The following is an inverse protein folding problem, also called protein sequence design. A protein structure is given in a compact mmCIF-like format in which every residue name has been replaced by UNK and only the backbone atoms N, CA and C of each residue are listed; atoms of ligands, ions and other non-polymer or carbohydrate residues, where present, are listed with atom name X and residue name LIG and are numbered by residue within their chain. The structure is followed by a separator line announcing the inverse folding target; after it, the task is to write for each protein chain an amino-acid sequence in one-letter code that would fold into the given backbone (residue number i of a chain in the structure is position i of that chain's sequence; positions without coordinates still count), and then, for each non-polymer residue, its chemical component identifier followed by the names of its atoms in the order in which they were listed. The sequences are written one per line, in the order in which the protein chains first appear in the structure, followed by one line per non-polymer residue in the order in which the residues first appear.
data_IF_241906123922
#
_entry.id   IF_241906123922
#
_cell.length_a   1.000
_cell.length_b   1.000
_cell.length_c   1.000
_cell.angle_alpha   90.00
_cell.angle_beta   90.00
_cell.angle_gamma   90.00
#
_symmetry.space_group_name_H-M   'P 1'
#
loop_
_entity.id
_entity.type
_entity.pdbx_description
1 polymer ?
#
# COMPACT_ATOMS: atom_id res chain seq x y z
N UNK A 1 27.94 -6.30 14.03
CA UNK A 1 26.23 -6.25 13.83
C UNK A 1 26.03 -4.67 13.58
N UNK A 2 24.54 -4.67 12.67
CA UNK A 2 24.66 -3.35 12.12
C UNK A 2 23.12 -3.38 13.58
N UNK A 3 22.36 -2.27 13.81
CA UNK A 3 21.32 -2.13 14.81
C UNK A 3 20.50 -1.13 14.55
N UNK A 4 19.48 -2.09 13.97
CA UNK A 4 18.34 -1.17 12.93
C UNK A 4 16.92 -1.48 14.06
N UNK A 5 15.95 -0.29 13.46
CA UNK A 5 14.81 0.27 14.47
C UNK A 5 13.85 0.48 13.29
N UNK A 6 13.17 -0.43 13.16
CA UNK A 6 11.92 -0.69 12.00
C UNK A 6 10.72 0.40 12.53
N UNK A 7 10.11 1.14 12.41
CA UNK A 7 8.93 1.43 13.03
C UNK A 7 7.88 2.17 12.39
N UNK A 8 6.51 1.75 12.58
CA UNK A 8 4.97 2.08 12.32
C UNK A 8 4.36 2.49 13.41
N UNK A 9 3.46 3.42 13.01
CA UNK A 9 2.60 3.89 14.33
C UNK A 9 1.43 3.86 13.05
N UNK A 10 1.43 3.12 11.97
CA UNK A 10 0.06 2.72 11.19
C UNK A 10 -0.91 1.88 11.86
N UNK A 11 -1.98 2.04 12.22
CA UNK A 11 -3.22 0.66 12.25
C UNK A 11 -3.05 0.27 10.45
N UNK A 12 -2.60 0.77 9.22
CA UNK A 12 -3.12 0.07 7.95
C UNK A 12 -2.40 -1.33 8.07
N UNK A 13 -2.97 -2.28 7.58
CA UNK A 13 -2.60 -3.59 7.76
C UNK A 13 -1.60 -3.84 6.05
N UNK A 14 -1.76 -2.90 5.43
CA UNK A 14 -0.70 -2.98 4.82
C UNK A 14 0.52 -2.74 5.02
N UNK A 15 0.50 -1.42 5.32
CA UNK A 15 1.83 -0.70 6.32
C UNK A 15 2.64 -1.81 7.21
N UNK A 16 1.61 -3.02 8.07
CA UNK A 16 1.95 -3.80 9.14
C UNK A 16 2.99 -4.99 8.41
N UNK A 17 1.93 -5.57 7.44
CA UNK A 17 2.86 -6.41 6.60
C UNK A 17 3.82 -6.37 6.30
N UNK A 18 3.94 -5.28 5.20
CA UNK A 18 5.15 -4.95 4.65
C UNK A 18 6.19 -4.52 5.64
N UNK A 19 6.18 -3.94 6.63
CA UNK A 19 6.71 -3.87 7.99
C UNK A 19 7.56 -4.76 8.73
N UNK A 20 6.57 -5.58 8.79
CA UNK A 20 6.54 -7.00 9.59
C UNK A 20 7.31 -8.53 8.93
N UNK A 21 7.02 -8.50 7.59
CA UNK A 21 7.45 -9.08 6.82
C UNK A 21 9.27 -8.78 6.67
N UNK A 22 9.63 -7.65 6.51
CA UNK A 22 10.75 -6.97 6.35
C UNK A 22 11.50 -6.84 7.45
N UNK A 23 10.67 -7.09 8.68
CA UNK A 23 11.38 -7.42 10.16
C UNK A 23 11.79 -8.93 10.15
N UNK A 24 10.85 -9.55 10.18
CA UNK A 24 10.86 -11.22 9.94
C UNK A 24 12.46 -12.05 8.91
N UNK A 25 12.74 -11.14 8.05
CA UNK A 25 13.80 -11.56 6.90
C UNK A 25 14.79 -11.19 7.56
N UNK A 26 15.48 -9.51 8.01
CA UNK A 26 16.08 -8.93 8.57
C UNK A 26 16.86 -9.84 9.84
N UNK A 27 15.74 -10.51 10.57
CA UNK A 27 16.09 -11.07 11.89
C UNK A 27 16.54 -12.30 11.64
N UNK A 28 16.73 -13.14 10.16
CA UNK A 28 16.93 -14.22 9.89
C UNK A 28 19.00 -13.81 9.22
N UNK A 29 19.25 -12.96 9.49
CA UNK A 29 20.48 -12.57 8.95
C UNK A 29 21.28 -12.25 10.26
N UNK A 30 22.69 -12.65 10.36
CA UNK A 30 23.74 -12.76 11.42
C UNK A 30 24.63 -11.17 11.00
N UNK A 31 24.40 -10.29 10.38
CA UNK A 31 24.95 -9.52 10.24
C UNK A 31 23.48 -7.85 10.65
N UNK A 32 22.67 -8.27 11.14
CA UNK A 32 21.57 -7.27 11.31
C UNK A 32 21.31 -7.61 12.78
N UNK A 33 20.99 -6.51 13.77
CA UNK A 33 20.61 -6.36 15.27
C UNK A 33 19.29 -5.93 14.86
N UNK A 34 17.76 -6.36 14.56
CA UNK A 34 16.86 -5.88 14.09
C UNK A 34 15.56 -5.61 15.47
N UNK A 35 14.81 -4.49 15.20
CA UNK A 35 14.19 -4.06 16.27
C UNK A 35 12.84 -3.74 15.47
N UNK A 36 11.59 -3.35 16.61
CA UNK A 36 10.27 -3.13 15.44
C UNK A 36 10.12 -2.43 16.88
N UNK A 37 8.89 -0.80 16.54
CA UNK A 37 8.68 -0.38 16.86
C UNK A 37 7.04 -0.06 16.57
N UNK A 38 6.26 -0.61 17.38
CA UNK A 38 4.76 -0.53 16.94
C UNK A 38 3.27 -0.16 17.10
N UNK A 39 2.12 -0.08 17.04
CA UNK A 39 1.28 0.10 17.87
C UNK A 39 1.14 -1.11 18.51
N UNK A 40 0.40 -0.98 19.94
CA UNK A 40 -0.07 -2.08 20.74
C UNK A 40 -1.36 -3.27 19.86
N UNK A 41 -1.40 -2.84 19.38
CA UNK A 41 -2.65 -3.75 18.98
C UNK A 41 -2.60 -3.70 17.33
N UNK A 42 -1.75 -4.80 16.79
CA UNK A 42 -1.52 -5.01 15.75
C UNK A 42 -2.39 -5.96 14.60
N UNK A 43 -2.89 -4.97 13.40
CA UNK A 43 -3.56 -5.75 12.61
C UNK A 43 -3.32 -6.88 12.07
N UNK A 44 -2.31 -6.96 11.92
CA UNK A 44 -1.27 -8.27 11.22
C UNK A 44 -0.27 -8.93 12.08
N UNK A 45 -1.01 -10.00 12.15
CA UNK A 45 -0.02 -11.00 12.82
C UNK A 45 1.59 -11.26 12.88
N UNK A 46 2.15 -11.25 14.08
CA UNK A 46 3.28 -10.48 14.51
C UNK A 46 3.76 -11.62 15.53
N UNK A 47 5.33 -11.96 15.14
CA UNK A 47 5.93 -12.95 15.85
C UNK A 47 6.42 -11.87 17.16
N UNK A 48 5.88 -12.41 17.80
CA UNK A 48 6.78 -11.31 19.32
C UNK A 48 7.77 -11.96 19.79
N UNK A 49 8.56 -10.87 20.18
CA UNK A 49 10.50 -10.75 20.62
C UNK A 49 10.47 -10.32 21.42
N UNK A 50 11.77 -10.42 22.28
CA UNK A 50 12.57 -9.21 23.04
C UNK A 50 12.61 -8.00 22.12
N UNK A 51 13.00 -8.18 21.03
CA UNK A 51 13.31 -6.31 20.48
C UNK A 51 11.90 -6.09 19.82
N UNK A 52 10.59 -6.48 20.16
CA UNK A 52 9.28 -5.96 19.90
C UNK A 52 8.97 -5.24 20.44
N UNK A 53 8.95 -3.93 20.07
CA UNK A 53 7.90 -2.68 21.06
C UNK A 53 6.49 -2.42 20.61
N UNK A 54 5.53 -2.93 21.50
CA UNK A 54 4.27 -2.51 21.42
C UNK A 54 3.73 -1.04 22.61
N UNK A 55 3.42 -0.22 21.28
CA UNK A 55 3.05 1.28 22.63
C UNK A 55 1.64 1.48 22.33
N UNK A 56 1.32 1.69 22.87
CA UNK A 56 -0.38 2.81 22.77
C UNK A 56 -0.17 3.93 22.61
N UNK A 57 0.16 3.89 20.78
CA UNK A 57 0.48 5.62 20.74
C UNK A 57 -0.83 6.13 19.77
N UNK A 58 -1.39 7.07 19.21
CA UNK A 58 -2.33 7.82 18.22
C UNK A 58 -2.04 7.01 17.08
N UNK A 59 -3.06 6.69 16.29
CA UNK A 59 -3.00 5.79 14.97
C UNK A 59 -2.34 7.02 14.10
N UNK A 60 -2.23 6.53 12.78
CA UNK A 60 -1.44 7.66 11.87
C UNK A 60 -2.74 8.59 11.58
N UNK A 61 -2.25 9.77 11.25
CA UNK A 61 -1.47 10.26 10.69
C UNK A 61 -1.12 10.90 11.99
N UNK A 62 -1.18 10.43 13.52
CA UNK A 62 -1.00 10.77 14.60
C UNK A 62 -1.46 12.05 15.38
N UNK A 63 -2.69 12.56 14.73
CA UNK A 63 -3.33 13.94 15.12
C UNK A 63 -4.37 13.36 15.93
N UNK A 64 -4.21 13.18 17.46
CA UNK A 64 -5.26 13.08 18.03
C UNK A 64 -4.98 13.19 19.48
N UNK A 65 -6.59 13.45 20.64
CA UNK A 65 -5.75 14.04 21.88
C UNK A 65 -4.26 12.58 22.58
N UNK A 66 -4.51 11.87 22.06
CA UNK A 66 -3.20 10.82 21.97
C UNK A 66 -1.67 10.82 22.01
N UNK A 67 -1.66 12.09 20.86
CA UNK A 67 -0.37 12.42 20.26
C UNK A 67 0.42 13.87 21.21
N UNK A 68 -0.93 13.82 22.27
CA UNK A 68 -0.06 14.43 23.79
C UNK A 68 0.54 13.89 24.57
N UNK A 69 0.95 12.31 24.66
CA UNK A 69 1.31 11.81 25.42
C UNK A 69 2.80 11.90 25.41
N UNK A 70 3.13 13.17 25.87
CA UNK A 70 4.62 13.42 25.81
C UNK A 70 5.73 12.33 27.10
N UNK A 71 5.22 12.15 28.08
CA UNK A 71 5.78 10.98 28.89
C UNK A 71 5.67 9.80 28.04
N UNK A 72 5.16 9.14 27.27
CA UNK A 72 5.18 7.93 26.60
C UNK A 72 6.25 8.07 25.63
N UNK A 73 6.09 9.51 24.20
CA UNK A 73 6.91 9.57 23.63
C UNK A 73 8.14 9.90 24.30
N UNK A 74 8.48 10.67 25.27
CA UNK A 74 9.59 11.02 26.11
C UNK A 74 10.62 9.46 26.37
N UNK A 75 10.03 8.27 26.98
CA UNK A 75 10.18 7.01 27.11
C UNK A 75 10.57 6.30 25.69
N UNK A 76 9.91 6.32 24.77
CA UNK A 76 10.57 6.01 23.36
C UNK A 76 11.67 6.66 22.89
N UNK A 77 11.59 7.41 23.16
CA UNK A 77 12.78 8.79 22.66
C UNK A 77 14.34 8.16 23.47
N UNK A 78 13.85 7.76 24.56
CA UNK A 78 15.10 7.94 25.69
C UNK A 78 15.22 5.76 25.52
N UNK A 79 14.52 5.60 25.09
CA UNK A 79 15.35 3.93 24.92
C UNK A 79 15.46 4.01 23.34
N UNK A 80 15.14 4.68 22.45
CA UNK A 80 15.86 4.76 21.21
C UNK A 80 17.23 4.83 20.88
N UNK A 81 17.57 5.86 22.29
CA UNK A 81 18.55 6.34 22.32
C UNK A 81 19.83 5.70 23.14
N UNK A 82 19.38 5.22 24.10
CA UNK A 82 19.94 3.92 24.81
C UNK A 82 20.33 3.06 23.93
N UNK A 83 19.44 2.30 23.14
CA UNK A 83 20.16 1.02 22.39
C UNK A 83 21.32 1.70 21.43
N UNK A 84 21.06 2.76 20.79
CA UNK A 84 22.39 2.99 19.82
C UNK A 84 22.15 3.27 18.80
N UNK A 85 21.17 2.74 18.30
CA UNK A 85 20.94 2.46 16.99
C UNK A 85 21.58 3.15 15.94
N UNK A 86 22.32 2.32 14.72
CA UNK A 86 23.01 3.03 13.43
C UNK A 86 22.08 3.36 12.60
N UNK A 87 20.40 2.92 12.52
CA UNK A 87 19.61 3.48 11.40
C UNK A 87 18.39 3.24 12.17
N UNK A 88 17.08 3.96 11.95
CA UNK A 88 15.80 4.35 12.28
C UNK A 88 15.08 4.00 10.96
N UNK A 89 14.27 3.10 10.53
CA UNK A 89 13.44 3.06 9.35
C UNK A 89 11.79 3.12 9.55
N UNK A 90 11.45 4.77 9.04
CA UNK A 90 9.77 4.72 9.27
C UNK A 90 9.16 4.41 8.17
N UNK A 91 8.40 3.35 8.30
CA UNK A 91 7.34 3.01 7.02
C UNK A 91 5.88 4.24 6.49
N UNK A 92 5.58 4.45 7.67
CA UNK A 92 4.49 5.83 7.84
C UNK A 92 4.56 6.85 8.25
N UNK A 93 4.02 7.62 7.39
CA UNK A 93 4.47 9.59 7.90
C UNK A 93 3.10 9.27 9.26
N UNK A 94 4.03 10.08 10.05
CA UNK A 94 3.33 10.06 12.02
C UNK A 94 3.98 11.14 12.35
N UNK A 95 3.36 12.06 13.21
CA UNK A 95 3.94 12.92 13.81
C UNK A 95 4.93 13.03 14.56
N UNK A 96 5.34 11.84 15.51
CA UNK A 96 5.40 11.21 15.92
C UNK A 96 7.25 10.79 15.92
N UNK A 97 7.30 10.99 14.64
CA UNK A 97 8.20 10.36 13.67
C UNK A 97 9.87 11.40 13.66
N UNK A 98 8.75 12.71 13.50
CA UNK A 98 9.63 13.75 13.77
C UNK A 98 10.78 14.17 15.02
N UNK A 99 10.14 14.36 16.32
CA UNK A 99 10.75 14.47 17.27
C UNK A 99 11.35 12.94 17.38
N UNK A 100 11.42 11.37 16.84
CA UNK A 100 12.47 10.59 17.07
C UNK A 100 13.55 10.83 16.33
N UNK A 101 13.57 11.60 15.28
CA UNK A 101 14.16 11.51 14.02
C UNK A 101 15.44 12.74 14.68
N UNK A 102 14.69 13.69 15.24
CA UNK A 102 15.48 14.85 15.98
C UNK A 102 16.58 14.72 17.04
N UNK A 103 16.21 13.51 18.12
CA UNK A 103 16.54 13.37 19.30
C UNK A 103 16.89 11.56 19.41
N UNK A 104 17.38 10.75 18.09
CA UNK A 104 17.72 10.03 17.86
C UNK A 104 19.57 9.37 18.00
N UNK A 105 19.66 10.64 18.32
CA UNK A 105 21.25 10.87 18.32
C UNK A 105 21.72 10.59 17.05
N UNK A 106 22.94 9.80 16.54
CA UNK A 106 23.45 9.31 15.72
C UNK A 106 22.71 8.41 14.42
N UNK A 107 21.53 7.70 14.68
CA UNK A 107 21.03 7.05 14.16
C UNK A 107 21.16 7.52 12.82
N UNK A 108 20.86 7.44 11.76
CA UNK A 108 20.41 7.52 10.41
C UNK A 108 18.94 7.60 10.15
N UNK A 109 18.38 8.11 10.18
CA UNK A 109 16.81 8.38 9.82
C UNK A 109 16.40 8.06 8.28
N UNK A 110 15.50 6.50 8.16
CA UNK A 110 14.92 6.83 6.77
C UNK A 110 13.49 6.89 7.19
N UNK A 111 13.19 7.71 6.00
CA UNK A 111 11.47 7.67 6.07
C UNK A 111 10.52 7.23 4.85
N UNK A 112 9.69 6.08 4.72
CA UNK A 112 8.94 6.24 3.95
C UNK A 112 8.11 7.27 3.13
N UNK A 113 7.85 7.96 2.12
CA UNK A 113 6.84 8.48 1.47
C UNK A 113 6.26 7.52 0.47
N UNK A 114 4.69 7.49 0.94
CA UNK A 114 3.99 6.54 0.02
C UNK A 114 3.10 7.99 -1.04
N UNK A 115 3.18 8.75 -1.06
CA UNK A 115 2.71 10.08 -1.99
C UNK A 115 3.18 11.29 -1.96
N UNK A 116 3.67 11.24 -3.30
CA UNK A 116 4.48 12.53 -2.93
C UNK A 116 4.09 13.69 -3.93
N UNK A 117 3.21 12.85 -4.78
CA UNK A 117 1.91 13.87 -5.50
C UNK A 117 0.27 13.89 -4.63
N UNK A 118 -0.22 14.36 -3.78
CA UNK A 118 -1.09 14.00 -3.40
C UNK A 118 -2.48 13.74 -3.96
N UNK A 119 -3.51 12.60 -4.10
CA UNK A 119 -4.57 12.76 -4.78
C UNK A 119 -5.19 13.99 -4.72
N UNK A 120 -6.25 14.62 -6.03
CA UNK A 120 -7.23 15.35 -5.78
C UNK A 120 -8.38 14.99 -5.10
N UNK A 121 -8.94 15.76 -4.15
CA UNK A 121 -10.31 15.68 -3.68
C UNK A 121 -10.05 14.59 -2.49
N UNK A 122 -8.82 14.27 -2.05
CA UNK A 122 -8.24 13.88 -0.65
C UNK A 122 -8.25 15.51 0.48
N UNK A 123 -9.09 15.00 1.49
CA UNK A 123 -9.33 16.47 2.77
C UNK A 123 -7.90 16.64 3.59
N UNK A 124 -7.02 15.90 3.18
CA UNK A 124 -5.74 15.83 4.31
C UNK A 124 -4.65 16.20 3.26
N UNK A 125 -4.82 16.51 2.12
CA UNK A 125 -4.09 16.83 1.26
C UNK A 125 -2.61 17.87 1.85
N UNK A 126 -3.21 19.35 2.51
CA UNK A 126 -2.27 20.21 3.29
C UNK A 126 -1.88 20.01 4.41
N UNK A 127 -2.35 18.83 5.06
CA UNK A 127 -1.48 18.20 6.69
C UNK A 127 -0.23 17.32 5.54
N UNK A 128 -0.62 16.43 5.18
CA UNK A 128 0.16 15.35 4.74
C UNK A 128 1.15 16.42 3.66
N UNK A 129 1.16 17.47 3.13
CA UNK A 129 2.09 18.01 2.61
C UNK A 129 3.32 18.66 3.29
N UNK A 130 2.48 19.33 4.74
CA UNK A 130 3.28 19.96 5.56
C UNK A 130 4.28 19.34 6.38
N UNK A 131 3.37 18.10 6.74
CA UNK A 131 4.15 16.48 7.45
C UNK A 131 5.10 16.39 6.44
N UNK A 132 5.05 15.93 5.00
CA UNK A 132 6.32 15.25 4.33
C UNK A 132 7.33 16.55 4.32
N UNK A 133 7.02 18.03 4.34
CA UNK A 133 8.12 19.01 4.29
C UNK A 133 8.70 18.83 5.49
N UNK A 134 8.11 18.54 6.81
CA UNK A 134 8.45 18.65 7.78
C UNK A 134 9.76 17.28 8.11
N UNK A 135 9.44 15.99 7.88
CA UNK A 135 10.12 15.41 7.82
C UNK A 135 11.17 14.55 6.92
N UNK A 136 10.87 15.29 5.72
CA UNK A 136 12.09 15.64 4.41
C UNK A 136 13.12 16.24 4.98
N UNK A 137 12.76 17.04 5.86
CA UNK A 137 14.22 18.40 6.48
C UNK A 137 15.07 17.88 7.14
N UNK A 138 14.65 16.67 8.13
CA UNK A 138 15.38 15.73 9.37
C UNK A 138 15.68 14.79 8.68
N UNK A 139 14.98 13.92 7.69
CA UNK A 139 14.91 12.14 7.39
C UNK A 139 16.44 12.54 6.87
N UNK A 140 17.66 11.44 6.50
CA UNK A 140 18.64 11.48 6.28
C UNK A 140 18.47 11.26 5.25
N UNK A 141 17.44 10.15 4.78
CA UNK A 141 17.02 9.43 3.38
C UNK A 141 15.70 8.96 3.49
N UNK A 142 15.02 9.54 1.77
CA UNK A 142 13.36 9.40 1.74
C UNK A 142 13.43 8.38 0.82
N UNK A 143 12.40 7.36 1.28
CA UNK A 143 12.74 5.91 0.26
C UNK A 143 11.16 6.21 -0.22
N UNK A 144 11.26 5.99 -1.79
CA UNK A 144 9.73 5.78 -2.20
C UNK A 144 9.72 4.62 -3.04
N UNK A 145 8.50 3.93 -2.99
CA UNK A 145 7.90 2.77 -3.73
C UNK A 145 7.92 2.75 -4.62
N UNK A 146 8.31 3.93 -5.69
CA UNK A 146 8.15 3.51 -7.33
C UNK A 146 9.00 4.45 -7.82
N UNK A 147 9.91 4.43 -8.96
CA UNK A 147 11.05 5.08 -9.25
C UNK A 147 10.36 6.55 -9.88
N UNK A 148 9.20 6.36 -10.88
CA UNK A 148 8.45 7.49 -11.26
C UNK A 148 8.33 8.68 -10.57
N UNK A 149 8.18 8.61 -9.46
CA UNK A 149 7.90 9.86 -8.61
C UNK A 149 9.50 10.68 -7.74
N UNK A 150 10.68 9.77 -8.42
CA UNK A 150 11.80 10.34 -7.61
C UNK A 150 12.11 11.56 -8.52
N UNK A 151 11.68 11.77 -9.43
CA UNK A 151 12.58 13.37 -9.89
C UNK A 151 11.62 14.98 -8.95
N UNK A 152 9.90 14.43 -9.22
CA UNK A 152 8.99 15.32 -8.55
C UNK A 152 9.18 15.38 -6.99
N UNK A 153 9.97 14.43 -6.32
CA UNK A 153 10.15 14.47 -5.20
C UNK A 153 11.77 15.29 -4.64
N UNK A 154 12.13 15.28 -5.57
CA UNK A 154 13.53 15.92 -5.97
C UNK A 154 13.32 17.18 -5.81
N UNK A 155 12.62 17.79 -7.24
CA UNK A 155 11.76 18.97 -7.57
C UNK A 155 10.70 19.71 -6.20
N UNK A 156 9.78 19.03 -5.78
CA UNK A 156 9.21 19.49 -4.94
C UNK A 156 9.06 19.84 -3.64
N UNK A 157 10.50 19.06 -3.18
CA UNK A 157 11.17 19.39 -2.12
C UNK A 157 12.26 20.08 -1.74
N UNK A 158 12.90 20.09 -3.02
CA UNK A 158 14.15 20.70 -2.99
C UNK A 158 15.80 20.04 -2.34
N UNK A 159 15.52 18.62 -2.55
CA UNK A 159 16.27 17.76 -1.49
C UNK A 159 17.39 17.02 -2.94
N UNK A 160 18.88 16.38 -2.55
CA UNK A 160 19.25 15.68 -3.08
C UNK A 160 19.41 14.72 -3.94
N UNK A 161 19.77 14.31 -5.25
CA UNK A 161 19.00 12.85 -5.72
C UNK A 161 19.89 11.84 -4.98
N UNK A 162 20.93 12.42 -4.18
CA UNK A 162 21.37 11.14 -3.28
C UNK A 162 20.23 11.34 -2.00
N UNK A 163 19.91 11.53 -1.83
CA UNK A 163 18.90 11.45 -0.40
C UNK A 163 17.79 10.38 -1.05
N UNK A 164 17.11 10.49 -1.96
CA UNK A 164 16.12 9.58 -2.46
C UNK A 164 16.45 8.60 -2.75
N UNK A 165 16.23 7.04 -2.24
CA UNK A 165 16.20 5.88 -2.61
C UNK A 165 14.76 4.86 -2.79
N UNK A 166 15.09 4.28 -3.73
CA UNK A 166 13.81 3.11 -4.19
C UNK A 166 14.24 1.84 -3.57
N UNK A 167 12.49 1.79 -2.76
CA UNK A 167 12.41 0.19 -1.87
C UNK A 167 11.22 -0.31 -2.77
N UNK A 168 11.55 -1.42 -3.69
CA UNK A 168 9.95 -1.78 -4.11
C UNK A 168 9.00 -2.25 -3.39
N UNK A 169 7.75 -2.09 -3.14
CA UNK A 169 6.64 -2.61 -2.02
C UNK A 169 6.62 -3.90 -2.57
N UNK A 170 6.04 -4.56 -1.44
CA UNK A 170 6.19 -6.05 -1.32
C UNK A 170 5.62 -6.28 -0.30
N UNK A 171 4.94 -8.05 -0.06
CA UNK A 171 4.00 -8.46 1.05
C UNK A 171 4.58 -9.75 1.21
N UNK A 172 4.25 -10.35 2.52
CA UNK A 172 4.92 -11.63 2.58
C UNK A 172 3.77 -12.46 2.04
N UNK A 173 4.69 -13.52 1.23
CA UNK A 173 3.51 -14.77 0.33
C UNK A 173 3.04 -15.92 1.37
N UNK A 174 1.92 -16.29 1.30
CA UNK A 174 1.57 -17.17 1.75
C UNK A 174 2.30 -18.47 0.69
N UNK A 175 1.89 -19.60 1.18
CA UNK A 175 2.21 -20.44 0.72
C UNK A 175 1.59 -20.75 -0.71
N UNK A 176 2.27 -21.20 -2.38
CA UNK A 176 1.15 -21.33 -2.94
C UNK A 176 0.31 -21.88 -3.21
N UNK A 177 -1.09 -21.62 -3.63
CA UNK A 177 -2.25 -22.10 -3.90
C UNK A 177 -2.80 -22.08 -5.56
N UNK A 178 -2.85 -23.14 -5.72
CA UNK A 178 -2.90 -23.40 -7.11
C UNK A 178 -4.38 -22.75 -7.88
N UNK A 179 -4.42 -22.13 -9.02
CA UNK A 179 -5.39 -21.08 -9.37
C UNK A 179 -6.81 -21.81 -9.45
N UNK A 180 -7.68 -21.80 -9.10
CA UNK A 180 -9.22 -21.82 -9.89
C UNK A 180 -9.55 -21.70 -10.97
N UNK A 181 -9.75 -22.02 -11.94
CA UNK A 181 -10.68 -21.20 -12.64
C UNK A 181 -11.73 -21.43 -12.88
N UNK A 182 -12.37 -19.71 -12.13
CA UNK A 182 -13.62 -19.17 -11.99
C UNK A 182 -14.34 -18.76 -12.78
N UNK A 183 -14.05 -18.12 -14.39
CA UNK A 183 -14.27 -17.07 -15.15
C UNK A 183 -14.81 -15.57 -14.58
N UNK A 184 -14.03 -15.19 -13.18
CA UNK A 184 -14.33 -13.95 -12.42
C UNK A 184 -13.32 -13.02 -12.34
N UNK A 185 -13.40 -12.01 -12.35
CA UNK A 185 -12.55 -10.66 -12.71
C UNK A 185 -13.12 -9.76 -11.16
N UNK A 186 -12.29 -9.59 -10.26
CA UNK A 186 -11.83 -8.93 -9.13
C UNK A 186 -11.60 -7.32 -9.29
N UNK A 187 -12.59 -6.58 -8.93
CA UNK A 187 -12.11 -5.42 -8.37
C UNK A 187 -12.68 -4.59 -6.78
N UNK A 188 -11.22 -4.81 -6.20
CA UNK A 188 -10.82 -4.66 -4.82
C UNK A 188 -10.45 -3.24 -4.20
N UNK A 189 -10.89 -3.06 -3.12
CA UNK A 189 -10.66 -1.88 -2.22
C UNK A 189 -11.64 -1.11 -2.53
N UNK A 190 -11.45 0.70 -1.88
CA UNK A 190 -11.83 1.50 -1.01
C UNK A 190 -12.52 1.81 -3.04
N UNK A 191 -14.02 2.50 -3.28
CA UNK A 191 -15.02 2.52 -4.59
C UNK A 191 -14.59 4.34 -4.35
N UNK A 192 -13.63 5.08 -5.48
CA UNK A 192 -13.52 6.14 -4.72
C UNK A 192 -13.33 6.66 -6.14
N UNK A 193 -13.30 8.07 -6.45
CA UNK A 193 -12.67 8.95 -7.86
C UNK A 193 -11.55 7.96 -8.53
N UNK A 194 -10.70 8.27 -7.82
CA UNK A 194 -8.93 7.75 -8.60
C UNK A 194 -9.20 6.22 -9.03
N UNK A 195 -9.45 5.27 -8.13
CA UNK A 195 -9.95 3.98 -8.78
C UNK A 195 -10.64 3.28 -9.93
N UNK A 196 -11.23 4.69 -10.43
CA UNK A 196 -11.86 4.91 -11.62
C UNK A 196 -13.30 3.72 -11.72
N UNK A 197 -14.57 4.11 -10.81
CA UNK A 197 -15.75 2.70 -10.65
C UNK A 197 -16.16 3.59 -11.89
N UNK A 198 -16.58 4.66 -12.33
CA UNK A 198 -16.64 5.30 -13.82
C UNK A 198 -16.20 4.09 -14.60
N UNK A 199 -14.46 3.71 -15.30
CA UNK A 199 -14.47 3.24 -16.14
C UNK A 199 -14.62 1.69 -15.52
N UNK A 200 -14.73 1.16 -14.51
CA UNK A 200 -15.07 -0.05 -13.96
C UNK A 200 -16.58 -0.54 -15.13
N UNK A 201 -17.35 0.60 -14.76
CA UNK A 201 -18.86 0.60 -14.81
C UNK A 201 -18.92 0.58 -16.30
N UNK A 202 -18.48 0.83 -17.16
CA UNK A 202 -18.30 1.28 -18.56
C UNK A 202 -17.64 -0.76 -19.10
N UNK A 203 -16.71 -0.75 -18.52
CA UNK A 203 -15.97 -2.50 -18.73
C UNK A 203 -16.80 -3.18 -18.36
N UNK A 204 -17.29 -3.83 -17.58
CA UNK A 204 -18.43 -4.21 -17.29
C UNK A 204 -19.97 -4.25 -17.84
N UNK A 205 -20.26 -3.64 -18.60
CA UNK A 205 -21.04 -3.41 -19.50
C UNK A 205 -20.84 -4.05 -20.98
N UNK A 206 -19.41 -3.53 -21.34
CA UNK A 206 -19.14 -4.23 -22.33
C UNK A 206 -18.20 -5.89 -22.32
N UNK A 207 -18.39 -5.94 -21.04
CA UNK A 207 -17.96 -7.59 -20.68
C UNK A 207 -19.39 -8.53 -19.79
N UNK A 208 -20.07 -8.42 -20.65
CA UNK A 208 -21.24 -9.61 -20.56
C UNK A 208 -21.51 -10.68 -19.83
N UNK A 209 -20.68 -11.56 -20.37
CA UNK A 209 -20.24 -12.55 -20.22
C UNK A 209 -19.25 -13.05 -19.11
N UNK A 210 -18.54 -11.88 -18.38
CA UNK A 210 -17.75 -12.10 -17.69
C UNK A 210 -18.55 -11.49 -16.64
N UNK A 211 -18.25 -12.26 -15.14
CA UNK A 211 -18.66 -12.14 -13.64
C UNK A 211 -17.72 -11.16 -13.49
N UNK A 212 -17.83 -10.42 -12.20
CA UNK A 212 -17.63 -9.09 -11.87
C UNK A 212 -18.06 -9.36 -10.46
N UNK A 213 -17.05 -9.31 -9.38
CA UNK A 213 -16.53 -9.37 -7.71
C UNK A 213 -16.21 -7.86 -7.77
N UNK A 214 -16.78 -6.87 -7.15
CA UNK A 214 -15.89 -5.63 -6.61
C UNK A 214 -16.77 -5.53 -5.37
N UNK A 215 -15.61 -5.46 -4.73
CA UNK A 215 -15.22 -5.88 -3.37
C UNK A 215 -15.05 -4.06 -2.80
N UNK A 216 -15.89 -3.56 -1.70
CA UNK A 216 -14.87 -2.23 -1.26
C UNK A 216 -15.76 -1.52 -0.90
N UNK A 217 -15.54 -0.93 0.10
CA UNK A 217 -16.30 0.46 0.94
C UNK A 217 -16.03 1.93 -0.12
N UNK A 218 -17.46 1.97 -0.11
CA UNK A 218 -17.95 3.40 -1.17
C UNK A 218 -17.94 4.49 -0.86
N UNK A 219 -16.74 5.70 -1.64
CA UNK A 219 -16.76 6.95 -1.31
C UNK A 219 -17.86 7.54 -1.28
N UNK A 220 -18.91 8.30 -0.60
CA UNK A 220 -19.89 8.94 -0.78
C UNK A 220 -20.24 9.81 -2.45
N UNK A 221 -19.16 10.33 -3.27
CA UNK A 221 -19.10 10.70 -4.27
C UNK A 221 -19.41 9.47 -5.34
N UNK A 222 -19.08 8.33 -5.54
CA UNK A 222 -19.13 7.40 -6.46
C UNK A 222 -20.65 6.45 -5.97
N UNK A 223 -21.54 6.65 -4.94
CA UNK A 223 -22.72 6.26 -4.83
C UNK A 223 -23.42 5.88 -6.34
N UNK A 224 -24.01 7.02 -6.75
CA UNK A 224 -24.36 6.97 -7.75
C UNK A 224 -23.78 5.83 -9.13
N UNK A 225 -22.54 6.04 -8.69
CA UNK A 225 -22.05 4.97 -9.71
C UNK A 225 -22.25 3.31 -9.37
N UNK A 226 -22.04 3.42 -7.85
CA UNK A 226 -22.44 1.85 -7.18
C UNK A 226 -23.67 1.74 -7.68
N UNK A 227 -24.59 2.20 -7.45
CA UNK A 227 -26.06 2.04 -7.73
C UNK A 227 -26.43 1.78 -9.18
N UNK A 228 -25.69 1.96 -9.99
CA UNK A 228 -25.67 1.43 -11.67
C UNK A 228 -24.97 -0.14 -11.69
N UNK A 229 -23.69 0.23 -11.11
CA UNK A 229 -22.94 -1.24 -11.34
C UNK A 229 -23.52 -2.46 -10.01
N UNK A 230 -24.65 -2.34 -9.40
CA UNK A 230 -25.43 -2.83 -8.64
C UNK A 230 -26.80 -3.44 -9.25
N UNK A 231 -27.31 -2.96 -10.25
CA UNK A 231 -28.31 -3.66 -11.68
C UNK A 231 -27.68 -4.16 -12.44
N UNK A 232 -25.99 -4.12 -12.68
CA UNK A 232 -25.62 -4.91 -13.68
C UNK A 232 -25.31 -6.69 -13.49
N UNK A 233 -26.15 -6.95 -14.54
CA UNK A 233 -26.33 -8.84 -13.97
C UNK A 233 -25.41 -9.86 -13.78
N UNK A 234 -24.51 -9.20 -14.17
CA UNK A 234 -23.03 -10.22 -14.24
C UNK A 234 -22.33 -9.11 -13.02
N UNK A 235 -22.90 -8.43 -12.58
CA UNK A 235 -21.72 -7.85 -10.91
C UNK A 235 -22.07 -8.61 -9.91
N UNK A 236 -21.28 -8.73 -8.64
CA UNK A 236 -21.85 -9.47 -7.23
C UNK A 236 -21.06 -8.04 -6.56
N UNK A 237 -21.60 -7.11 -6.02
CA UNK A 237 -21.07 -5.92 -5.62
C UNK A 237 -21.80 -6.37 -3.59
N UNK A 238 -20.01 -6.28 -2.72
CA UNK A 238 -20.16 -6.30 -1.54
C UNK A 238 -19.27 -4.94 -1.23
N UNK A 239 -20.00 -4.21 -0.37
CA UNK A 239 -20.05 -2.64 -0.44
C UNK A 239 -19.39 -2.68 1.38
N UNK A 240 -19.34 -3.68 1.84
CA UNK A 240 -19.63 -3.87 3.49
C UNK A 240 -17.82 -3.85 3.96
N UNK A 241 -17.54 -3.67 5.03
CA UNK A 241 -16.27 -4.16 5.17
C UNK A 241 -15.94 -5.51 5.21
N UNK A 242 -14.66 -6.10 4.70
CA UNK A 242 -14.14 -7.41 4.20
C UNK A 242 -13.25 -8.29 5.52
N UNK A 243 -13.53 -8.59 6.27
CA UNK A 243 -12.20 -9.66 6.74
C UNK A 243 -10.99 -9.81 5.81
N UNK A 244 -9.92 -9.97 6.59
CA UNK A 244 -9.21 -10.51 5.91
C UNK A 244 -9.03 -12.13 5.19
N UNK A 245 -9.42 -12.88 5.78
CA UNK A 245 -10.35 -14.13 5.33
C UNK A 245 -11.43 -13.76 3.68
N UNK A 246 -12.23 -12.84 3.94
CA UNK A 246 -12.64 -12.67 3.06
C UNK A 246 -12.09 -12.14 1.81
N UNK A 247 -11.15 -11.08 2.13
CA UNK A 247 -10.25 -10.65 1.03
C UNK A 247 -9.57 -11.36 0.35
N UNK A 248 -9.44 -12.64 1.16
CA UNK A 248 -8.22 -14.04 0.83
C UNK A 248 -9.12 -14.71 -0.20
N UNK A 249 -9.94 -15.00 -0.17
CA UNK A 249 -11.14 -15.91 -0.75
C UNK A 249 -11.42 -15.09 -1.66
N UNK A 250 -11.69 -13.76 -1.49
CA UNK A 250 -12.11 -13.32 -3.67
C UNK A 250 -10.92 -13.01 -4.80
N UNK A 251 -9.41 -13.05 -3.33
CA UNK A 251 -8.20 -12.85 -4.57
C UNK A 251 -8.20 -14.42 -5.14
N UNK A 252 -8.38 -15.52 -4.04
CA UNK A 252 -8.31 -17.12 -4.57
C UNK A 252 -9.56 -17.22 -5.34
N UNK A 253 -10.25 -16.60 -5.67
CA UNK A 253 -11.59 -17.55 -6.46
C UNK A 253 -11.69 -16.38 -7.51
N UNK A 254 -11.06 -15.35 -8.10
CA UNK A 254 -10.97 -14.46 -9.05
C UNK A 254 -9.68 -15.13 -9.81
N UNK A 255 -10.05 -15.05 -11.31
CA UNK A 255 -8.86 -15.58 -12.56
C UNK A 255 -8.51 -13.88 -12.65
N UNK A 256 -8.71 -13.14 -12.64
CA UNK A 256 -8.20 -11.83 -13.40
C UNK A 256 -8.39 -10.45 -11.83
N UNK A 257 -7.71 -9.74 -11.78
CA UNK A 257 -7.76 -8.86 -10.30
C UNK A 257 -7.61 -7.44 -11.65
N UNK A 258 -8.80 -6.90 -11.39
CA UNK A 258 -8.43 -5.42 -12.44
C UNK A 258 -8.53 -4.62 -11.40
N UNK A 259 -7.59 -3.20 -12.49
CA UNK A 259 -7.32 -2.10 -12.19
C UNK A 259 -7.26 -0.75 -13.06
N UNK A 260 -8.64 -0.57 -13.14
CA UNK A 260 -9.17 0.61 -13.99
C UNK A 260 -9.18 1.88 -13.66
N UNK A 261 -7.86 2.71 -12.86
CA UNK A 261 -7.90 3.80 -12.17
C UNK A 261 -7.33 5.06 -13.43
N UNK A 262 -7.66 5.88 -12.50
CA UNK A 262 -7.75 7.02 -13.16
C UNK A 262 -6.27 7.88 -12.55
N UNK A 263 -5.91 7.45 -11.56
CA UNK A 263 -4.51 8.01 -11.29
C UNK A 263 -3.55 6.94 -9.99
N UNK A 264 -2.56 7.06 -10.07
CA UNK A 264 -1.75 5.93 -8.99
C UNK A 264 -0.62 6.52 -8.62
N UNK A 265 -0.20 6.60 -7.05
CA UNK A 265 1.00 6.45 -7.39
C UNK A 265 1.91 5.74 -7.00
N UNK A 266 0.87 4.00 -6.54
CA UNK A 266 1.49 2.68 -6.60
C UNK A 266 -0.23 2.39 -6.13
N UNK A 267 -0.10 0.90 -5.71
CA UNK A 267 -1.40 -0.11 -5.72
C UNK A 267 -1.12 -1.06 -4.97
N UNK A 268 -1.07 -1.26 -3.76
CA UNK A 268 -1.17 -2.61 -2.54
C UNK A 268 -2.36 -3.79 -3.12
N UNK A 269 -3.23 -2.75 -3.94
CA UNK A 269 -4.23 -4.31 -4.72
C UNK A 269 -3.25 -5.29 -5.71
N UNK A 270 -2.42 -4.16 -6.48
CA UNK A 270 -1.66 -5.17 -7.06
C UNK A 270 -0.85 -6.15 -6.65
N UNK A 271 -0.13 -5.51 -5.72
CA UNK A 271 0.73 -6.56 -4.98
C UNK A 271 0.04 -7.58 -4.26
N UNK A 272 -1.17 -7.73 -3.75
CA UNK A 272 -2.15 -8.32 -2.91
C UNK A 272 -2.63 -9.64 -3.96
N UNK A 273 -2.97 -9.09 -5.33
CA UNK A 273 -3.13 -9.75 -6.30
C UNK A 273 -2.08 -10.94 -6.63
N UNK A 274 -0.70 -10.70 -6.53
CA UNK A 274 0.57 -11.38 -7.05
C UNK A 274 0.65 -12.37 -5.65
N UNK A 275 0.49 -12.50 -4.64
CA UNK A 275 0.45 -12.40 -3.44
C UNK A 275 -0.55 -14.18 -3.39
N UNK A 276 -1.73 -13.75 -3.98
CA UNK A 276 -2.39 -14.68 -4.60
C UNK A 276 -1.88 -15.57 -5.57
N UNK A 277 -1.27 -15.29 -6.45
CA UNK A 277 -0.95 -15.79 -7.54
C UNK A 277 -1.96 -15.19 -8.61
N UNK A 278 -2.27 -13.93 -8.74
CA UNK A 278 -3.46 -13.32 -9.54
C UNK A 278 -3.06 -12.77 -10.37
N UNK A 279 -3.07 -12.75 -12.08
CA UNK A 279 -2.61 -11.59 -12.72
C UNK A 279 -3.29 -10.40 -12.87
N UNK A 280 -3.11 -9.80 -13.19
CA UNK A 280 -3.69 -8.37 -13.17
C UNK A 280 -3.39 -7.19 -14.82
N UNK A 281 -5.14 -6.82 -14.95
CA UNK A 281 -5.28 -6.00 -16.01
C UNK A 281 -5.25 -4.51 -15.76
N UNK A 282 -4.87 -3.81 -15.75
CA UNK A 282 -4.34 -2.34 -15.26
C UNK A 282 -4.41 -1.70 -16.62
N UNK A 283 -4.78 -0.08 -16.00
CA UNK A 283 -4.44 1.22 -16.96
C UNK A 283 -2.75 1.71 -16.41
N UNK A 284 -2.32 1.65 -17.68
CA UNK A 284 -1.05 2.67 -17.58
C UNK A 284 -0.93 3.76 -16.79
N UNK A 285 -1.38 3.62 -15.56
CA UNK A 285 -1.47 5.18 -15.00
C UNK A 285 -0.22 5.06 -13.99
N UNK A 286 0.17 6.58 -13.72
CA UNK A 286 1.31 7.00 -12.68
C UNK A 286 2.19 5.73 -12.45
N UNK A 287 2.77 5.32 -11.23
CA UNK A 287 3.55 4.58 -11.51
C UNK A 287 2.90 2.78 -11.65
N UNK A 288 1.86 2.47 -11.53
CA UNK A 288 1.48 1.05 -12.61
C UNK A 288 2.25 0.52 -13.43
N UNK A 289 2.48 0.96 -14.50
CA UNK A 289 3.64 0.40 -15.36
C UNK A 289 5.18 -0.49 -14.81
N UNK A 290 5.38 0.01 -13.56
CA UNK A 290 6.16 -0.16 -12.46
C UNK A 290 5.91 -1.29 -12.01
N UNK A 291 4.99 -2.05 -11.54
CA UNK A 291 4.42 -3.15 -10.64
C UNK A 291 3.41 -3.86 -11.40
N UNK A 292 3.18 -3.69 -12.88
CA UNK A 292 3.25 -4.97 -14.01
C UNK A 292 3.87 -5.33 -14.98
N UNK A 293 4.67 -5.82 -14.57
CA UNK A 293 5.52 -6.76 -15.73
C UNK A 293 4.61 -7.13 -16.83
N UNK A 294 4.16 -6.59 -18.28
CA UNK A 294 3.30 -6.93 -19.15
C UNK A 294 3.60 -8.10 -19.56
N UNK A 295 2.59 -9.05 -19.74
CA UNK A 295 2.56 -10.44 -20.45
C UNK A 295 3.51 -11.21 -19.96
N UNK A 296 3.42 -10.96 -18.39
CA UNK A 296 4.19 -11.79 -17.59
C UNK A 296 2.89 -12.20 -16.20
N UNK A 297 3.30 -11.02 -15.62
CA UNK A 297 2.15 -10.73 -14.53
C UNK A 297 1.01 -10.09 -14.95
N UNK A 298 0.28 -9.67 -15.84
CA UNK A 298 -0.85 -8.82 -16.34
C UNK A 298 -0.50 -8.37 -17.76
N UNK A 299 -1.89 -7.62 -17.97
CA UNK A 299 -1.80 -6.57 -18.95
C UNK A 299 -1.69 -5.08 -18.83
N UNK A 300 -1.27 -4.16 -19.17
CA UNK A 300 -1.41 -2.79 -19.07
C UNK A 300 -2.08 -2.44 -20.36
N UNK A 301 -3.07 -1.27 -20.26
CA UNK A 301 -3.99 -1.07 -21.36
C UNK A 301 -3.77 0.72 -21.05
N UNK A 302 -4.06 1.13 -22.25
CA UNK A 302 -3.74 3.11 -22.33
C UNK A 302 -5.09 3.37 -21.27
N UNK A 303 -4.73 4.04 -20.52
CA UNK A 303 -5.69 5.36 -19.60
C UNK A 303 -6.71 5.83 -20.32
N UNK A 304 -8.10 5.31 -19.54
CA UNK A 304 -9.34 6.04 -20.33
C UNK A 304 -10.07 5.19 -21.19
N UNK A 305 -8.67 4.08 -22.18
CA UNK A 305 -9.62 3.48 -22.86
C UNK A 305 -10.59 1.89 -22.55
N UNK A 306 -11.22 2.05 -21.81
CA UNK A 306 -12.55 1.21 -21.49
C UNK A 306 -12.76 -0.07 -22.66
N UNK A 307 -12.99 0.34 -24.09
CA UNK A 307 -13.48 -0.37 -24.92
C UNK A 307 -11.83 -1.05 -25.04
N UNK A 308 -10.57 -1.38 -25.26
CA UNK A 308 -9.32 -1.87 -25.27
C UNK A 308 -9.13 -2.54 -24.25
N UNK A 309 -9.26 -1.95 -22.87
CA UNK A 309 -9.81 -3.09 -21.57
C UNK A 309 -10.59 -4.11 -21.34
N UNK A 310 -12.22 -4.10 -21.97
CA UNK A 310 -12.85 -4.88 -22.41
C UNK A 310 -12.38 -6.18 -23.13
N UNK A 311 -11.74 -5.80 -24.19
CA UNK A 311 -11.15 -6.61 -25.01
C UNK A 311 -10.27 -7.10 -24.60
N UNK A 312 -9.19 -6.61 -23.79
CA UNK A 312 -8.17 -7.64 -23.37
C UNK A 312 -8.72 -8.52 -22.24
N UNK A 313 -9.57 -8.13 -21.21
CA UNK A 313 -10.08 -8.75 -20.23
C UNK A 313 -10.90 -10.02 -21.12
N UNK A 314 -11.72 -9.88 -22.54
CA UNK A 314 -12.68 -10.98 -22.97
C UNK A 314 -11.11 -11.74 -23.82
N UNK A 315 -10.12 -11.82 -24.21
CA UNK A 315 -9.06 -12.07 -24.71
C UNK A 315 -8.12 -12.84 -22.79
N UNK A 316 -8.28 -12.36 -22.18
CA UNK A 316 -7.39 -13.13 -20.88
C UNK A 316 -8.22 -14.32 -20.52
N UNK A 317 -9.68 -14.01 -20.36
CA UNK A 317 -10.80 -14.97 -19.86
C UNK A 317 -10.96 -15.93 -21.13
N UNK A 318 -10.00 -15.91 -21.93
CA UNK A 318 -10.13 -17.06 -22.78
C UNK A 318 -8.58 -18.18 -22.72
N UNK A 319 -8.01 -18.09 -22.21
CA UNK A 319 -6.36 -18.29 -21.75
C UNK A 319 -6.80 -19.36 -20.65
N UNK A 320 -5.86 -20.61 -20.96
CA UNK A 320 -6.12 -21.64 -20.09
C UNK A 320 -5.60 -21.49 -18.81
N UNK A 321 -5.20 -22.39 -17.58
CA UNK A 321 -4.56 -22.29 -16.07
C UNK A 321 -2.88 -22.18 -16.51
N UNK A 322 -2.36 -22.98 -17.62
CA UNK A 322 -1.24 -22.85 -17.60
C UNK A 322 -0.79 -22.29 -18.66
N UNK A 323 -1.06 -21.46 -19.19
CA UNK A 323 -1.05 -20.14 -19.90
C UNK A 323 -0.72 -18.42 -19.30
#
# INVERSE_FOLDING_TARGET
MKKVLLVTFSDNADHQDTLFGMYEEMRKRSDWDTYLLCIKTPKVELQQSDHTWLVDCPERPGVTKKTFNLPLLLSIIHRVRKEHFDAIYFESLHTWNLPIMMMAGKAKAYQVIHEVIPHEGDSQVKMVDLMNKAVVKFADTIVLRNKTYIQDMIDRYGISAGRVKYLELWRRYPAYTSPVHSGRALFFGRINPYKGADNLLEIVRLCPDIQFDVIGRVDPQMQKVVEQLAKEKNVKLNNDYVTDEEMREAFINCDWTIVPYNSASQSGIIIDAYKYSRPVIAFAVGAIPEQVDADKSGYLVTAGDNEKFADKLKEAAKLSLDE
#
